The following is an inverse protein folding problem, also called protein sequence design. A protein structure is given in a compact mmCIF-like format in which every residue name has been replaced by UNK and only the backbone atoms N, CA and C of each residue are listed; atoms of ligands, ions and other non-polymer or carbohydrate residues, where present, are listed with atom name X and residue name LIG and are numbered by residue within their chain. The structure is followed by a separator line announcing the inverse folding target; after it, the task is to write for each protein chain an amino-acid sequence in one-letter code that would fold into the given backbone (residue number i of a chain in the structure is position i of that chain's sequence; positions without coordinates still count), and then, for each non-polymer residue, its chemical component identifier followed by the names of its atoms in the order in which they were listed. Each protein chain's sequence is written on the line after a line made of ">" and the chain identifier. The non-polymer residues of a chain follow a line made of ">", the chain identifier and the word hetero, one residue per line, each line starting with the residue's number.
data_IF_159258200515
#
_entry.id   IF_159258200515
#
_cell.length_a   1.000
_cell.length_b   1.000
_cell.length_c   1.000
_cell.angle_alpha   90.00
_cell.angle_beta   90.00
_cell.angle_gamma   90.00
#
_symmetry.space_group_name_H-M   'P 1'
#
loop_
_entity.id
_entity.type
_entity.pdbx_description
1 polymer ?
#
# COMPACT_ATOMS: atom_id res chain seq x y z
N UNK A 1 -19.50 11.54 0.42
CA UNK A 1 -20.12 10.63 -0.62
C UNK A 1 -20.37 11.37 -1.96
N UNK A 2 -19.49 12.70 -1.91
CA UNK A 2 -20.07 13.35 -3.48
C UNK A 2 -18.53 12.93 -4.29
N UNK A 3 -17.74 12.25 -3.84
CA UNK A 3 -16.58 11.97 -4.67
C UNK A 3 -16.71 10.78 -5.94
N UNK A 4 -16.27 10.94 -6.92
CA UNK A 4 -16.14 9.65 -7.78
C UNK A 4 -14.83 8.37 -7.01
N UNK A 5 -15.20 7.60 -6.58
CA UNK A 5 -14.31 6.55 -6.33
C UNK A 5 -13.72 5.96 -7.66
N UNK A 6 -12.82 6.61 -8.39
CA UNK A 6 -11.90 6.54 -9.28
C UNK A 6 -10.45 7.57 -8.99
N UNK A 7 -9.28 6.10 -8.77
CA UNK A 7 -8.39 7.58 -8.53
C UNK A 7 -7.72 7.62 -9.49
N UNK A 8 -6.75 8.44 -9.93
CA UNK A 8 -5.83 8.72 -10.64
C UNK A 8 -4.47 8.64 -10.17
N UNK A 9 -3.36 8.00 -11.17
CA UNK A 9 -2.10 7.99 -10.86
C UNK A 9 -1.10 8.71 -11.88
N UNK A 10 0.18 9.56 -11.23
CA UNK A 10 1.03 10.19 -11.56
C UNK A 10 2.07 9.80 -12.28
N UNK A 11 2.04 8.02 -11.88
CA UNK A 11 3.29 6.87 -12.39
C UNK A 11 4.28 6.40 -11.35
N UNK A 12 4.54 7.13 -10.04
CA UNK A 12 5.26 7.06 -9.47
C UNK A 12 5.47 5.70 -8.36
N UNK A 13 4.39 5.62 -8.01
CA UNK A 13 3.82 4.24 -7.37
C UNK A 13 3.98 2.98 -8.43
N UNK A 14 4.29 3.07 -9.70
CA UNK A 14 4.27 2.25 -10.22
C UNK A 14 5.51 1.59 -11.22
N UNK A 15 6.69 2.94 -10.77
CA UNK A 15 7.89 3.25 -10.78
C UNK A 15 8.63 2.25 -9.65
N UNK A 16 8.11 2.15 -8.38
CA UNK A 16 8.33 1.47 -7.31
C UNK A 16 8.37 -0.13 -6.89
N UNK A 17 6.60 -0.46 -8.12
CA UNK A 17 6.90 -2.02 -8.18
C UNK A 17 7.46 -2.60 -9.33
N UNK A 18 7.89 -1.80 -10.50
CA UNK A 18 8.96 -1.92 -11.61
C UNK A 18 10.43 -2.10 -10.74
N UNK A 19 10.85 -1.30 -9.69
CA UNK A 19 11.89 -1.82 -9.72
C UNK A 19 12.48 -3.17 -8.56
N UNK A 20 11.05 -2.91 -7.58
CA UNK A 20 10.52 -3.82 -6.63
C UNK A 20 10.95 -5.50 -7.40
N UNK A 21 10.43 -5.12 -8.82
CA UNK A 21 10.23 -6.50 -9.54
C UNK A 21 12.24 -7.13 -10.16
N UNK A 22 12.30 -5.85 -10.34
CA UNK A 22 13.68 -5.83 -11.16
C UNK A 22 14.98 -6.35 -9.98
N UNK A 23 14.94 -6.12 -8.96
CA UNK A 23 15.80 -6.52 -7.54
C UNK A 23 15.20 -7.59 -6.82
N UNK A 24 14.06 -8.41 -6.94
CA UNK A 24 13.65 -9.75 -6.62
C UNK A 24 13.11 -9.47 -5.34
N UNK A 25 12.61 -8.02 -4.82
CA UNK A 25 12.31 -7.76 -3.79
C UNK A 25 10.60 -7.82 -3.48
N UNK A 26 10.61 -8.62 -2.54
CA UNK A 26 8.87 -8.95 -2.29
C UNK A 26 8.35 -7.52 -2.03
N UNK A 27 7.30 -6.91 -2.41
CA UNK A 27 6.51 -5.71 -2.16
C UNK A 27 5.25 -5.72 -2.78
N UNK A 28 4.30 -6.70 -1.99
CA UNK A 28 2.95 -7.35 -1.67
C UNK A 28 1.65 -6.09 -1.59
N UNK A 29 1.89 -5.37 -0.18
CA UNK A 29 1.31 -4.43 0.09
C UNK A 29 1.33 -2.94 -0.84
N UNK A 30 2.59 -2.88 -1.28
CA UNK A 30 2.64 -1.58 -2.27
C UNK A 30 1.91 -2.19 -3.60
N UNK A 31 1.74 -3.21 -4.25
CA UNK A 31 1.59 -3.82 -5.48
C UNK A 31 -0.22 -3.70 -5.34
N UNK A 32 -0.65 -4.37 -4.19
CA UNK A 32 -2.01 -4.23 -4.02
C UNK A 32 -2.75 -2.85 -3.51
N UNK A 33 -1.67 -1.37 -3.73
CA UNK A 33 -2.02 -0.27 -3.14
C UNK A 33 -2.07 0.14 -5.23
N UNK A 34 -1.57 -0.32 -6.02
CA UNK A 34 -1.59 -0.39 -7.35
C UNK A 34 -2.48 -1.51 -8.09
N UNK A 35 -2.85 -2.27 -7.29
CA UNK A 35 -4.38 -2.69 -7.92
C UNK A 35 -5.30 -2.48 -7.67
N UNK A 36 -5.57 -1.79 -6.21
CA UNK A 36 -6.72 -1.02 -5.72
C UNK A 36 -7.29 0.06 -6.86
N UNK A 37 -6.01 1.35 -7.36
CA UNK A 37 -6.43 2.42 -8.28
C UNK A 37 -6.51 1.54 -9.71
N UNK A 38 -5.78 0.59 -10.23
CA UNK A 38 -6.59 0.16 -11.46
C UNK A 38 -7.83 -0.35 -11.35
N UNK A 39 -8.31 -1.16 -9.83
CA UNK A 39 -9.34 -1.76 -10.37
C UNK A 39 -10.59 -0.32 -9.95
N UNK A 40 -10.41 0.58 -9.20
CA UNK A 40 -11.07 1.70 -9.02
C UNK A 40 -11.22 2.80 -10.28
N UNK A 41 -10.02 2.47 -11.02
CA UNK A 41 -10.18 3.01 -12.39
C UNK A 41 -10.93 2.10 -13.45
N UNK A 42 -11.33 1.06 -13.18
CA UNK A 42 -12.36 0.24 -14.16
C UNK A 42 -13.70 0.65 -13.83
N UNK A 43 -14.34 1.60 -13.47
CA UNK A 43 -15.80 1.88 -12.77
C UNK A 43 -17.00 1.73 -13.69
N UNK A 44 -17.26 1.66 -15.16
CA UNK A 44 -18.34 0.89 -16.05
C UNK A 44 -18.40 -0.76 -15.52
N UNK A 45 -16.67 -1.34 -15.65
CA UNK A 45 -16.92 -3.03 -15.32
C UNK A 45 -17.36 -3.77 -13.78
N UNK A 46 -16.78 -2.42 -13.08
CA UNK A 46 -17.46 -2.91 -11.46
C UNK A 46 -18.69 -2.85 -11.16
N UNK A 47 -19.30 -1.74 -11.96
CA UNK A 47 -20.95 -1.50 -11.83
C UNK A 47 -22.05 -2.70 -12.64
N UNK A 48 -21.15 -3.08 -13.84
CA UNK A 48 -22.17 -4.69 -14.52
C UNK A 48 -21.72 -5.65 -13.87
N UNK A 49 -20.54 -5.96 -13.15
CA UNK A 49 -19.99 -7.09 -12.61
C UNK A 49 -20.85 -7.33 -11.11
N UNK A 50 -21.20 -5.94 -10.70
CA UNK A 50 -21.98 -5.75 -9.55
C UNK A 50 -23.12 -6.53 -9.59
N UNK A 51 -23.48 -6.75 -10.74
CA UNK A 51 -25.56 -6.97 -11.15
C UNK A 51 -25.46 -8.38 -11.12
N UNK A 52 -24.43 -9.55 -11.47
CA UNK A 52 -24.12 -10.70 -11.76
C UNK A 52 -23.48 -11.51 -10.74
N UNK A 53 -22.58 -10.27 -10.11
CA UNK A 53 -21.52 -11.44 -9.15
C UNK A 53 -22.40 -11.14 -7.81
N UNK A 54 -22.70 -12.42 -6.90
CA UNK A 54 -23.24 -12.40 -5.47
C UNK A 54 -21.96 -12.56 -3.93
N UNK A 55 -22.15 -11.58 -3.25
CA UNK A 55 -21.57 -11.91 -1.98
C UNK A 55 -22.16 -12.59 -1.23
N UNK A 56 -21.10 -12.94 -0.07
CA UNK A 56 -21.47 -13.50 1.43
C UNK A 56 -22.29 -12.62 2.01
N UNK A 57 -23.68 -12.72 2.32
CA UNK A 57 -24.85 -12.47 3.10
C UNK A 57 -24.84 -12.34 4.69
N UNK A 58 -23.95 -13.53 4.91
CA UNK A 58 -23.67 -13.52 6.36
C UNK A 58 -23.04 -12.44 7.22
N UNK A 59 -23.27 -11.73 8.29
CA UNK A 59 -22.94 -10.92 9.22
C UNK A 59 -22.23 -11.68 10.29
N UNK A 60 -21.14 -11.55 10.35
CA UNK A 60 -20.83 -12.51 11.93
C UNK A 60 -21.14 -11.30 12.91
N UNK A 61 -21.58 -12.03 14.03
CA UNK A 61 -21.73 -11.25 15.47
C UNK A 61 -20.11 -11.30 15.85
N UNK A 62 -19.41 -10.11 16.11
CA UNK A 62 -18.71 -9.51 16.83
C UNK A 62 -18.55 -8.49 17.67
N UNK A 63 -17.82 -8.25 18.13
CA UNK A 63 -17.81 -6.96 18.97
C UNK A 63 -17.05 -5.71 18.54
N UNK A 64 -17.91 -5.16 18.14
CA UNK A 64 -17.85 -3.40 17.86
C UNK A 64 -15.94 -2.81 18.46
N UNK A 65 -16.14 -3.03 19.48
CA UNK A 65 -15.16 -2.53 20.17
C UNK A 65 -13.48 -3.26 20.20
N UNK A 66 -13.93 -4.52 19.76
CA UNK A 66 -13.01 -6.00 19.34
C UNK A 66 -12.52 -5.81 17.91
N UNK A 67 -13.31 -5.18 17.10
CA UNK A 67 -13.29 -5.04 15.85
C UNK A 67 -11.95 -3.64 15.64
N UNK A 68 -12.66 -2.61 16.33
CA UNK A 68 -11.69 -1.44 16.05
C UNK A 68 -10.37 -1.79 16.70
N UNK A 69 -10.33 -2.33 17.81
CA UNK A 69 -8.91 -2.92 18.57
C UNK A 69 -7.64 -3.58 17.54
N UNK A 70 -8.40 -4.75 16.75
CA UNK A 70 -7.99 -5.19 15.73
C UNK A 70 -7.62 -4.70 14.78
N UNK A 71 -8.69 -3.61 13.89
CA UNK A 71 -8.23 -2.84 12.72
C UNK A 71 -7.19 -2.05 13.49
N UNK A 72 -7.17 -1.29 14.76
CA UNK A 72 -6.03 -0.27 14.81
C UNK A 72 -4.87 -1.34 14.78
N UNK A 73 -4.75 -2.57 15.42
CA UNK A 73 -3.58 -3.39 15.66
C UNK A 73 -2.88 -3.70 14.42
N UNK A 74 -4.21 -3.95 13.22
CA UNK A 74 -3.64 -4.71 11.81
C UNK A 74 -3.05 -3.52 11.25
N UNK A 75 -3.70 -2.14 11.06
CA UNK A 75 -3.56 -0.92 10.67
C UNK A 75 -1.48 -0.46 11.14
N UNK A 76 -1.29 -1.02 11.98
CA UNK A 76 -0.26 -0.59 12.51
C UNK A 76 0.93 -1.64 11.77
N UNK A 77 0.12 -2.95 11.67
CA UNK A 77 1.15 -3.72 11.71
C UNK A 77 1.51 -3.74 9.77
N UNK A 78 0.48 -3.28 8.77
CA UNK A 78 0.13 -3.26 7.53
C UNK A 78 1.15 -2.15 7.31
N UNK A 79 1.31 -0.81 7.91
CA UNK A 79 2.10 0.29 8.06
C UNK A 79 3.42 -0.09 8.06
N UNK A 80 3.91 -1.09 9.33
CA UNK A 80 5.44 -1.86 9.67
C UNK A 80 5.95 -2.19 8.42
N UNK A 81 4.83 -3.24 7.70
CA UNK A 81 5.07 -4.16 6.89
C UNK A 81 5.35 -3.48 5.50
N UNK A 82 4.72 -2.12 5.39
CA UNK A 82 4.82 -1.73 4.05
C UNK A 82 6.02 -0.71 3.94
N UNK A 83 6.89 -0.24 4.93
CA UNK A 83 7.61 0.41 5.30
C UNK A 83 8.85 -0.48 5.03
N UNK A 84 8.74 -1.92 5.58
CA UNK A 84 9.71 -2.97 5.68
C UNK A 84 10.26 -3.16 3.93
N UNK A 85 9.18 -3.25 3.35
CA UNK A 85 9.41 -3.39 1.93
C UNK A 85 9.76 -2.65 1.11
N UNK A 86 9.33 -1.13 1.75
CA UNK A 86 10.40 0.24 0.96
C UNK A 86 11.54 0.21 0.85
N UNK A 87 12.01 -0.42 2.27
CA UNK A 87 13.25 -0.38 2.33
C UNK A 87 14.22 -1.31 2.20
N UNK A 88 13.46 -2.26 1.98
CA UNK A 88 13.93 -3.57 1.51
C UNK A 88 14.67 -3.37 -0.14
N UNK A 89 13.40 -2.34 -1.01
CA UNK A 89 13.51 -1.94 -2.12
C UNK A 89 14.65 -0.85 -2.39
N UNK A 90 15.17 -0.14 -1.31
CA UNK A 90 16.10 0.94 -1.28
C UNK A 90 17.73 0.71 -1.04
N UNK A 91 17.58 -0.61 -0.41
CA UNK A 91 18.93 -1.24 0.16
C UNK A 91 19.00 -2.37 -1.16
N UNK A 92 18.14 -3.10 -1.75
CA UNK A 92 18.52 -3.92 -2.91
C UNK A 92 19.24 -2.85 -4.31
N UNK A 93 18.77 -1.71 -4.47
CA UNK A 93 18.95 -0.85 -5.26
C UNK A 93 20.57 0.16 -4.76
N UNK A 94 20.56 0.10 -3.49
CA UNK A 94 21.58 0.86 -2.88
C UNK A 94 23.13 -0.17 -3.20
N UNK A 95 22.69 -1.83 -3.53
CA UNK A 95 23.79 -2.79 -3.34
C UNK A 95 23.90 -2.88 -4.55
N UNK A 96 22.88 -2.85 -5.53
CA UNK A 96 23.06 -3.23 -6.69
C UNK A 96 24.25 -2.05 -8.10
N UNK A 97 23.78 -0.59 -6.94
CA UNK A 97 24.70 0.57 -7.89
C UNK A 97 25.81 1.04 -7.02
N UNK A 98 26.25 0.49 -6.09
CA UNK A 98 27.32 0.72 -4.96
C UNK A 98 26.82 1.96 -4.24
N UNK A 99 25.92 2.69 -3.92
CA UNK A 99 25.51 4.28 -3.51
C UNK A 99 25.61 3.82 -2.10
N UNK A 100 25.81 2.84 -1.35
CA UNK A 100 25.80 2.91 0.28
C UNK A 100 25.06 4.00 1.09
N UNK A 101 23.90 3.69 0.72
CA UNK A 101 22.70 4.56 1.31
C UNK A 101 22.61 3.81 2.70
N UNK A 102 22.81 4.73 3.63
CA UNK A 102 22.00 4.76 5.20
C UNK A 102 20.57 4.93 5.14
N UNK A 103 19.88 4.06 5.74
CA UNK A 103 18.95 4.09 5.68
C UNK A 103 18.14 4.51 6.85
N UNK A 104 19.25 4.17 7.71
CA UNK A 104 18.15 5.12 8.96
C UNK A 104 18.31 6.53 8.57
N UNK A 105 19.64 6.91 8.15
CA UNK A 105 19.81 8.72 7.67
C UNK A 105 18.29 8.82 6.88
N UNK A 106 17.83 8.51 5.97
CA UNK A 106 16.61 8.66 5.09
C UNK A 106 15.13 8.43 5.92
N UNK A 107 15.15 7.59 6.99
CA UNK A 107 13.77 6.84 7.48
C UNK A 107 13.99 8.60 8.83
N UNK A 108 15.01 8.96 9.26
CA UNK A 108 15.24 10.10 9.85
C UNK A 108 15.01 11.31 9.00
N UNK A 109 14.74 11.93 7.79
CA UNK A 109 14.74 12.83 7.02
C UNK A 109 12.80 12.46 6.46
N UNK A 110 12.53 11.45 6.72
CA UNK A 110 11.18 11.66 6.19
C UNK A 110 10.10 11.73 7.68
N UNK A 111 10.59 11.82 8.83
CA UNK A 111 9.95 12.59 9.85
C UNK A 111 9.55 13.86 9.82
N UNK A 112 9.84 14.58 9.11
CA UNK A 112 8.81 16.06 8.62
C UNK A 112 9.27 16.44 7.33
N UNK A 113 8.23 17.25 6.89
CA UNK A 113 7.87 17.98 5.90
C UNK A 113 7.76 16.85 4.58
N UNK A 114 7.39 15.75 4.67
CA UNK A 114 6.75 15.09 3.79
C UNK A 114 5.38 14.06 3.86
N UNK A 115 4.90 13.72 3.02
CA UNK A 115 3.46 13.28 2.91
C UNK A 115 3.39 11.76 3.83
N UNK A 116 4.49 11.28 4.07
CA UNK A 116 4.65 9.68 4.73
C UNK A 116 5.05 10.24 6.69
N UNK A 117 5.26 11.80 6.77
CA UNK A 117 5.39 11.94 8.02
C UNK A 117 4.47 11.07 9.18
N UNK A 118 5.07 11.06 9.74
CA UNK A 118 4.15 10.13 11.04
C UNK A 118 4.97 9.52 12.09
N UNK A 119 4.41 9.11 13.22
CA UNK A 119 4.72 8.36 14.32
C UNK A 119 4.80 6.64 13.61
N UNK A 120 5.74 6.20 13.61
CA UNK A 120 5.34 4.45 14.09
C UNK A 120 5.72 4.21 15.39
#
# INVERSE_FOLDING_TARGET
>A
DYVLDKTGMKGTGRWTIQEAAERNTAAPTMAASLDARYISGRKEERVEAEKILKGPTAKPIVSKEQVVADLAAAMYCSKVCSYAQGMGIIRGASDDNEWNVDLAKCATLWRGGCIMEGRM
#
